data_IF_626830987446
#
_entry.id   IF_626830987446
#
_cell.length_a   1.000
_cell.length_b   1.000
_cell.length_c   1.000
_cell.angle_alpha   90.00
_cell.angle_beta   90.00
_cell.angle_gamma   90.00
#
_symmetry.space_group_name_H-M   'P 1'
#
loop_
_entity.id
_entity.type
_entity.pdbx_description
1 polymer ?
#
# COMPACT_ATOMS: atom_id res chain seq x y z
N UNK A 1 18.54 15.31 61.84
CA UNK A 1 19.88 15.84 61.61
C UNK A 1 20.23 15.10 60.30
N UNK A 2 20.27 15.62 59.22
CA UNK A 2 21.34 16.35 58.52
C UNK A 2 22.66 16.38 57.93
N UNK A 3 22.76 15.92 56.54
CA UNK A 3 24.12 16.81 56.16
C UNK A 3 23.62 15.54 54.83
N UNK A 4 23.12 15.43 53.48
CA UNK A 4 23.73 16.37 52.04
C UNK A 4 24.95 16.06 51.52
N UNK A 5 24.72 14.86 50.81
CA UNK A 5 25.50 15.26 49.70
C UNK A 5 25.82 15.89 48.42
N UNK A 6 27.14 16.82 48.42
CA UNK A 6 27.35 17.38 48.22
C UNK A 6 27.70 17.22 46.32
N UNK A 7 27.31 17.43 45.26
CA UNK A 7 27.61 17.54 43.93
C UNK A 7 29.13 17.83 43.47
N UNK A 8 29.92 17.06 42.87
CA UNK A 8 30.83 18.05 42.43
C UNK A 8 30.94 18.24 41.01
N UNK A 9 31.33 19.24 40.29
CA UNK A 9 31.54 19.42 38.78
C UNK A 9 32.61 18.88 37.97
N UNK A 10 31.61 18.96 36.92
CA UNK A 10 32.24 18.16 35.92
C UNK A 10 33.69 19.17 34.79
N UNK A 11 34.27 19.46 35.53
CA UNK A 11 35.63 20.45 35.21
C UNK A 11 37.00 19.79 35.31
N UNK A 12 37.07 18.55 35.41
CA UNK A 12 38.56 17.55 35.28
C UNK A 12 39.04 17.00 34.63
N UNK A 13 38.48 16.19 33.71
CA UNK A 13 38.45 15.65 32.87
C UNK A 13 39.29 15.34 31.49
N UNK A 14 39.17 16.74 30.99
CA UNK A 14 39.83 17.35 29.57
C UNK A 14 41.19 17.64 29.54
N UNK A 15 42.08 17.04 30.12
CA UNK A 15 43.63 16.90 30.23
C UNK A 15 44.00 15.58 29.64
N UNK A 16 43.66 14.57 29.10
CA UNK A 16 44.45 13.73 28.37
C UNK A 16 43.88 13.63 26.96
N UNK A 17 44.33 13.81 26.32
CA UNK A 17 44.46 13.89 25.08
C UNK A 17 45.76 14.06 24.17
N UNK A 18 46.51 12.91 23.98
CA UNK A 18 48.18 12.95 24.04
C UNK A 18 48.13 11.45 23.40
N UNK A 19 48.02 11.61 21.78
CA UNK A 19 49.20 10.44 21.02
C UNK A 19 48.25 9.17 21.20
N UNK A 20 47.32 8.79 19.77
CA UNK A 20 47.02 7.60 18.98
C UNK A 20 46.11 8.04 17.97
N UNK A 21 46.25 7.68 17.16
CA UNK A 21 45.52 7.59 15.75
C UNK A 21 45.79 8.85 14.66
N UNK A 22 46.98 9.56 14.43
CA UNK A 22 46.87 9.66 12.76
C UNK A 22 46.27 8.92 11.58
N UNK A 23 45.75 8.96 10.68
CA UNK A 23 45.51 8.18 9.55
C UNK A 23 43.96 6.99 9.84
N UNK A 24 43.21 7.69 9.41
CA UNK A 24 42.18 7.19 8.30
C UNK A 24 41.69 8.71 7.94
N UNK A 25 41.96 8.76 6.47
CA UNK A 25 41.49 9.94 5.51
C UNK A 25 40.27 10.05 5.70
N UNK A 26 40.04 11.51 6.94
CA UNK A 26 38.75 11.98 6.69
C UNK A 26 38.48 12.23 5.06
N UNK A 27 37.62 11.71 4.25
CA UNK A 27 36.90 11.73 3.33
C UNK A 27 35.99 12.88 3.66
N UNK A 28 35.95 13.76 2.88
CA UNK A 28 35.51 15.21 3.34
C UNK A 28 33.93 14.93 3.52
N UNK A 29 33.46 14.85 4.37
CA UNK A 29 32.06 15.36 4.71
C UNK A 29 31.85 16.76 4.12
N UNK A 30 31.22 16.87 3.51
CA UNK A 30 30.65 17.99 2.52
C UNK A 30 30.32 18.69 4.29
N UNK A 31 30.38 20.21 4.73
CA UNK A 31 30.23 20.60 5.88
C UNK A 31 28.53 20.33 6.11
N UNK A 32 28.49 20.10 6.98
CA UNK A 32 26.36 19.46 7.42
C UNK A 32 25.80 21.05 7.78
N UNK A 33 25.00 21.45 6.75
CA UNK A 33 24.46 22.57 6.60
C UNK A 33 23.21 22.88 7.66
N UNK A 34 23.54 23.55 8.86
CA UNK A 34 23.13 23.52 9.99
C UNK A 34 21.71 24.12 9.56
N UNK A 35 21.23 23.45 10.91
CA UNK A 35 19.88 23.20 10.78
C UNK A 35 18.82 24.42 10.59
N UNK A 36 19.38 25.27 11.05
CA UNK A 36 19.00 26.63 11.53
C UNK A 36 18.24 27.71 10.01
N UNK A 37 19.61 27.35 8.74
CA UNK A 37 19.67 28.11 7.84
C UNK A 37 18.25 26.73 6.83
N UNK A 38 18.17 25.76 7.03
CA UNK A 38 17.00 25.10 6.41
C UNK A 38 15.41 26.14 6.61
N UNK A 39 14.99 26.69 5.55
CA UNK A 39 13.90 27.05 5.13
C UNK A 39 12.88 26.12 6.21
N UNK A 40 11.94 25.93 7.10
CA UNK A 40 11.09 25.44 7.38
C UNK A 40 9.84 25.30 6.61
N UNK A 41 9.98 24.38 5.91
CA UNK A 41 8.68 24.48 5.37
C UNK A 41 6.91 23.99 5.80
N UNK A 42 6.53 24.95 5.91
CA UNK A 42 5.01 24.69 6.58
C UNK A 42 3.95 24.06 5.44
N UNK A 43 3.87 22.47 5.91
CA UNK A 43 3.37 21.88 4.92
C UNK A 43 1.48 22.37 5.44
N UNK A 44 1.22 23.13 4.38
CA UNK A 44 -0.36 23.67 4.25
C UNK A 44 -0.62 22.61 2.84
N UNK A 45 -1.85 21.77 3.73
CA UNK A 45 -2.49 21.10 3.03
C UNK A 45 -3.38 21.81 1.78
N UNK A 46 -3.46 21.49 0.65
CA UNK A 46 -3.82 21.69 -1.19
C UNK A 46 -5.29 22.40 -0.09
N UNK A 47 -5.82 23.79 -0.37
CA UNK A 47 -7.21 23.53 -0.37
C UNK A 47 -8.18 23.69 -1.32
N UNK A 48 -9.44 22.33 -0.95
CA UNK A 48 -10.27 22.21 -2.23
C UNK A 48 -10.56 23.35 -2.76
N UNK A 49 -10.76 22.80 -4.18
CA UNK A 49 -11.79 24.13 -5.17
C UNK A 49 -12.66 24.06 -4.42
N UNK A 50 -13.03 25.62 -4.92
CA UNK A 50 -14.59 25.84 -4.44
C UNK A 50 -15.66 25.10 -4.97
N UNK A 51 -15.66 24.81 -6.11
CA UNK A 51 -16.54 23.98 -6.69
C UNK A 51 -16.74 22.85 -5.93
N UNK A 52 -15.91 22.46 -5.27
CA UNK A 52 -16.07 20.81 -4.20
C UNK A 52 -16.36 21.11 -3.12
N UNK A 53 -16.73 22.36 -2.30
CA UNK A 53 -16.55 22.48 -1.29
C UNK A 53 -18.56 22.39 -1.09
N UNK A 54 -18.59 21.49 -0.35
CA UNK A 54 -19.81 20.88 -0.19
C UNK A 54 -19.87 20.95 1.27
N UNK A 55 -20.37 21.51 2.61
CA UNK A 55 -20.11 21.74 3.73
C UNK A 55 -20.95 20.73 4.54
N UNK A 56 -22.09 20.33 3.73
CA UNK A 56 -22.92 18.82 4.07
C UNK A 56 -21.80 17.74 4.09
N UNK A 57 -21.11 17.62 2.92
CA UNK A 57 -20.58 16.50 1.98
C UNK A 57 -19.20 16.54 3.41
N UNK A 58 -18.73 17.82 3.73
CA UNK A 58 -17.52 17.41 4.35
C UNK A 58 -17.52 17.25 5.54
N UNK A 59 -18.68 17.90 6.33
CA UNK A 59 -19.22 16.96 7.40
C UNK A 59 -19.30 15.40 7.44
N UNK A 60 -20.43 14.85 6.47
CA UNK A 60 -20.72 13.66 6.65
C UNK A 60 -19.11 12.94 6.39
N UNK A 61 -17.97 13.67 5.61
CA UNK A 61 -17.02 12.73 5.28
C UNK A 61 -15.91 12.59 7.05
N UNK A 62 -16.11 13.77 7.50
CA UNK A 62 -15.45 13.78 8.84
C UNK A 62 -16.09 13.09 9.83
N UNK A 63 -17.24 12.68 10.14
CA UNK A 63 -18.07 12.21 11.27
C UNK A 63 -17.94 11.11 10.72
N UNK A 64 -18.74 10.48 9.45
CA UNK A 64 -19.03 8.99 9.19
C UNK A 64 -18.05 8.02 8.30
N UNK A 65 -17.41 8.72 7.78
CA UNK A 65 -16.71 8.20 6.34
C UNK A 65 -15.78 7.56 7.05
N UNK A 66 -14.51 8.69 6.74
CA UNK A 66 -13.43 8.83 6.43
C UNK A 66 -12.07 9.52 7.32
N UNK A 67 -12.97 10.88 8.20
CA UNK A 67 -11.86 11.57 8.81
C UNK A 67 -11.13 12.85 8.07
N UNK A 68 -11.55 14.05 7.07
CA UNK A 68 -11.38 14.15 6.03
C UNK A 68 -11.21 16.28 6.38
N UNK A 69 -9.61 16.75 6.59
CA UNK A 69 -8.44 16.12 6.72
C UNK A 69 -7.50 16.57 8.06
N UNK A 70 -6.43 15.72 8.25
CA UNK A 70 -5.08 16.53 7.90
C UNK A 70 -4.49 15.45 7.25
N UNK A 71 -3.53 15.81 7.12
CA UNK A 71 -2.47 14.88 6.07
C UNK A 71 -1.21 15.46 7.15
N UNK A 72 -1.59 14.72 8.53
CA UNK A 72 -0.19 14.26 9.18
C UNK A 72 0.21 12.63 8.09
N UNK A 73 1.83 12.80 8.85
CA UNK A 73 2.66 11.51 8.84
C UNK A 73 1.95 10.51 9.18
N UNK A 74 0.93 9.33 8.39
CA UNK A 74 0.56 8.17 9.35
C UNK A 74 1.71 7.27 9.38
N UNK A 75 1.30 7.19 10.58
CA UNK A 75 1.85 5.79 10.97
C UNK A 75 1.28 4.48 10.69
N UNK A 76 1.64 3.88 9.87
CA UNK A 76 1.14 2.65 9.24
C UNK A 76 -0.12 1.68 10.38
N UNK A 77 -1.17 1.63 9.96
CA UNK A 77 -1.97 1.01 11.15
C UNK A 77 -1.63 -0.70 10.93
N UNK A 78 -1.46 -1.46 11.98
CA UNK A 78 -1.68 -2.72 11.94
C UNK A 78 -2.77 -3.12 10.59
N UNK A 79 -2.13 -4.05 9.75
CA UNK A 79 -3.31 -4.88 8.70
C UNK A 79 -3.11 -4.04 7.69
N UNK A 80 -2.47 -2.59 7.63
CA UNK A 80 -1.68 -2.35 5.87
C UNK A 80 -0.98 -2.00 5.65
N UNK A 81 -0.44 -2.81 4.58
CA UNK A 81 1.54 -2.91 4.15
C UNK A 81 1.63 -1.35 3.52
N UNK A 82 0.66 -0.54 3.07
CA UNK A 82 1.46 0.72 2.38
C UNK A 82 0.33 1.73 2.80
N UNK A 83 0.60 3.21 3.20
CA UNK A 83 -0.23 4.36 3.11
C UNK A 83 -0.61 4.09 1.61
N UNK A 84 -0.51 3.98 0.52
CA UNK A 84 -1.00 4.02 -0.23
C UNK A 84 -2.27 2.82 -0.73
N UNK A 85 -2.35 1.74 -0.01
CA UNK A 85 -3.06 1.02 -0.17
C UNK A 85 -4.49 1.29 0.95
N UNK A 86 -4.04 2.24 2.39
CA UNK A 86 -5.00 3.22 3.45
C UNK A 86 -5.52 4.13 2.19
N UNK A 87 -5.35 4.99 1.27
CA UNK A 87 -6.00 5.57 0.36
C UNK A 87 -6.74 5.38 -0.52
N UNK A 88 -6.34 3.83 -0.94
CA UNK A 88 -7.36 3.41 -1.45
C UNK A 88 -8.88 2.74 -0.84
N UNK A 89 -8.17 1.90 0.15
CA UNK A 89 -9.38 1.77 1.05
C UNK A 89 -10.27 2.64 1.15
N UNK A 90 -9.97 3.92 1.91
CA UNK A 90 -10.71 5.10 1.86
C UNK A 90 -11.70 6.13 1.01
N UNK A 91 -10.90 5.30 0.13
CA UNK A 91 -11.76 5.81 -1.91
C UNK A 91 -12.82 5.13 -1.78
N UNK A 92 -12.54 3.68 -1.71
CA UNK A 92 -13.18 2.58 -1.60
C UNK A 92 -14.71 3.07 -0.55
N UNK A 93 -14.23 3.22 0.56
CA UNK A 93 -15.35 3.63 1.37
C UNK A 93 -16.51 4.88 0.84
N UNK A 94 -15.93 5.88 0.29
CA UNK A 94 -16.55 7.13 -0.22
C UNK A 94 -16.99 6.47 -1.50
N UNK A 95 -16.71 5.62 -2.49
CA UNK A 95 -17.47 5.77 -3.64
C UNK A 95 -18.39 4.47 -3.23
N UNK A 96 -18.10 3.41 -1.85
CA UNK A 96 -19.68 2.69 -2.21
C UNK A 96 -20.29 3.60 -1.56
N UNK A 97 -20.42 4.88 -0.17
CA UNK A 97 -21.46 5.67 0.00
C UNK A 97 -22.15 6.28 -0.70
N UNK A 98 -21.55 7.12 -2.23
CA UNK A 98 -21.96 7.87 -3.20
C UNK A 98 -22.29 6.92 -4.29
N UNK A 99 -22.12 5.54 -4.54
CA UNK A 99 -22.31 5.17 -5.49
C UNK A 99 -24.00 5.62 -6.34
N UNK A 100 -25.07 5.17 -5.13
CA UNK A 100 -26.33 5.04 -5.59
C UNK A 100 -26.54 6.76 -6.15
N UNK A 101 -26.22 7.64 -5.54
CA UNK A 101 -26.16 8.87 -6.02
C UNK A 101 -26.06 9.23 -7.45
N UNK A 102 -24.72 8.69 -7.69
CA UNK A 102 -23.89 9.21 -8.49
C UNK A 102 -24.59 8.55 -9.57
N UNK A 103 -25.00 7.32 -9.43
CA UNK A 103 -25.99 6.23 -10.66
C UNK A 103 -27.53 7.04 -11.14
N UNK A 104 -28.06 7.72 -10.11
CA UNK A 104 -28.66 8.47 -10.26
C UNK A 104 -29.05 10.10 -11.03
N UNK A 105 -27.67 10.74 -10.84
CA UNK A 105 -27.18 11.87 -11.32
C UNK A 105 -26.94 11.20 -12.57
N UNK A 106 -26.01 10.40 -12.51
CA UNK A 106 -26.12 10.30 -13.88
C UNK A 106 -26.97 9.85 -15.15
N UNK A 107 -28.28 9.03 -14.95
CA UNK A 107 -28.93 8.82 -15.23
C UNK A 107 -29.73 10.70 -15.81
N UNK A 108 -29.53 11.35 -15.22
CA UNK A 108 -29.83 12.47 -15.15
C UNK A 108 -29.85 13.25 -16.44
N UNK A 109 -28.29 13.31 -16.27
CA UNK A 109 -27.70 13.66 -17.25
C UNK A 109 -27.48 13.50 -18.30
N UNK A 110 -27.61 11.88 -18.58
CA UNK A 110 -27.70 11.17 -19.91
C UNK A 110 -28.73 11.21 -20.55
N UNK A 111 -30.22 11.79 -20.05
CA UNK A 111 -31.20 11.67 -20.45
C UNK A 111 -31.50 12.71 -21.61
N UNK A 112 -32.18 12.37 -22.93
CA UNK A 112 -32.33 12.87 -23.94
C UNK A 112 -33.61 13.78 -24.15
N UNK A 113 -34.67 13.09 -22.82
CA UNK A 113 -35.69 13.31 -22.86
C UNK A 113 -36.17 14.85 -21.79
N UNK A 114 -35.21 14.67 -21.40
CA UNK A 114 -35.09 15.83 -20.36
C UNK A 114 -35.08 17.55 -20.26
N UNK A 115 -35.47 18.52 -19.95
CA UNK A 115 -35.21 20.14 -20.51
C UNK A 115 -33.63 19.98 -20.04
N UNK A 116 -33.07 20.55 -20.63
CA UNK A 116 -31.56 21.34 -20.86
C UNK A 116 -31.28 21.88 -19.60
N UNK A 117 -31.93 22.59 -18.41
CA UNK A 117 -31.72 23.44 -16.83
C UNK A 117 -31.33 21.66 -16.16
N UNK A 118 -32.49 21.09 -15.89
CA UNK A 118 -31.94 19.75 -15.40
C UNK A 118 -31.05 19.09 -15.34
N UNK A 119 -30.94 19.42 -16.67
CA UNK A 119 -29.24 18.15 -16.91
C UNK A 119 -28.20 18.76 -16.34
N UNK A 120 -27.80 19.87 -16.84
CA UNK A 120 -27.45 21.18 -16.49
C UNK A 120 -26.83 21.27 -14.79
N UNK A 121 -28.24 21.28 -13.52
CA UNK A 121 -28.07 21.07 -12.63
C UNK A 121 -27.50 19.72 -12.08
N UNK A 122 -28.13 18.57 -12.74
CA UNK A 122 -27.51 17.60 -12.70
C UNK A 122 -25.34 17.17 -12.91
N UNK A 123 -25.45 18.17 -13.34
CA UNK A 123 -23.96 18.25 -13.93
C UNK A 123 -22.89 18.94 -12.62
N UNK A 124 -24.02 19.95 -12.43
CA UNK A 124 -23.48 20.94 -11.43
C UNK A 124 -23.17 20.00 -9.80
N UNK A 125 -24.55 19.06 -9.33
CA UNK A 125 -24.41 18.87 -8.50
C UNK A 125 -23.56 17.24 -8.35
N UNK A 126 -23.21 16.80 -9.77
CA UNK A 126 -21.88 15.51 -9.62
C UNK A 126 -20.73 16.03 -9.61
N UNK A 127 -20.45 17.27 -10.05
CA UNK A 127 -19.47 18.36 -9.68
C UNK A 127 -19.46 18.64 -8.57
N UNK A 128 -20.03 18.62 -7.62
CA UNK A 128 -20.02 19.10 -6.02
C UNK A 128 -19.80 17.80 -5.52
N UNK A 129 -19.90 16.75 -6.04
CA UNK A 129 -19.55 15.18 -5.26
C UNK A 129 -17.82 15.41 -4.50
N UNK A 130 -17.55 14.78 -3.58
CA UNK A 130 -16.27 14.86 -3.50
C UNK A 130 -15.48 13.86 -4.30
N UNK A 131 -14.25 14.53 -4.84
CA UNK A 131 -13.55 13.95 -6.19
C UNK A 131 -13.15 11.93 -6.23
N UNK A 132 -12.87 11.88 -4.28
CA UNK A 132 -12.89 10.65 -4.52
C UNK A 132 -14.15 9.28 -4.42
N UNK A 133 -15.14 10.01 -4.54
CA UNK A 133 -16.26 8.89 -4.83
C UNK A 133 -16.29 8.83 -5.78
N UNK A 134 -15.62 8.89 -6.90
CA UNK A 134 -15.65 8.77 -8.34
C UNK A 134 -15.11 7.07 -8.87
N UNK A 135 -15.57 6.33 -9.49
CA UNK A 135 -15.23 4.83 -10.09
C UNK A 135 -14.38 4.77 -10.61
N UNK A 136 -13.26 5.21 -10.79
CA UNK A 136 -12.73 5.62 -12.02
C UNK A 136 -11.32 5.39 -11.29
N UNK A 137 -11.39 6.32 -10.02
CA UNK A 137 -10.20 6.15 -9.07
C UNK A 137 -9.77 4.72 -8.22
N UNK A 138 -10.50 3.68 -8.37
CA UNK A 138 -10.43 2.56 -7.32
C UNK A 138 -9.28 2.13 -8.36
N UNK A 139 -8.31 1.44 -7.59
CA UNK A 139 -7.22 0.53 -8.42
C UNK A 139 -7.28 -1.04 -7.81
N UNK A 140 -7.20 -1.80 -8.56
CA UNK A 140 -6.85 -3.39 -8.32
C UNK A 140 -5.86 -3.53 -7.49
N UNK A 141 -5.21 -3.39 -6.10
CA UNK A 141 -4.33 -3.44 -5.44
C UNK A 141 -4.23 -5.02 -5.38
N UNK A 142 -3.09 -5.79 -5.05
CA UNK A 142 -2.95 -6.85 -3.95
C UNK A 142 -2.98 -6.63 -2.48
N UNK A 143 -4.11 -7.40 -2.13
CA UNK A 143 -4.27 -7.74 -0.69
C UNK A 143 -3.24 -7.47 0.25
N UNK A 144 -1.96 -8.40 -0.18
CA UNK A 144 -1.15 -9.23 0.45
C UNK A 144 0.12 -7.85 0.43
N UNK A 145 0.56 -7.63 -0.71
CA UNK A 145 1.76 -6.47 -0.94
C UNK A 145 1.26 -4.92 -1.76
N UNK A 146 0.18 -4.91 -1.41
CA UNK A 146 -0.05 -3.54 -2.13
C UNK A 146 -0.22 -3.29 -3.76
N UNK A 147 0.75 -3.86 -4.14
CA UNK A 147 1.37 -3.83 -5.71
C UNK A 147 0.25 -3.75 -6.51
N UNK A 148 0.55 -2.44 -7.18
CA UNK A 148 -0.71 -1.71 -8.46
C UNK A 148 -0.69 -2.71 -9.41
N UNK A 149 0.16 -3.06 -10.21
CA UNK A 149 0.18 -3.46 -11.55
C UNK A 149 0.19 -5.18 -11.54
N UNK A 150 -0.39 -5.79 -12.14
CA UNK A 150 -0.37 -7.63 -12.44
C UNK A 150 -0.85 -8.21 -11.50
N UNK A 151 -2.08 -7.66 -11.20
CA UNK A 151 -3.01 -8.64 -9.82
C UNK A 151 -4.17 -9.30 -11.06
N UNK A 152 -4.53 -10.05 -10.21
CA UNK A 152 -4.98 -11.22 -10.99
C UNK A 152 -6.59 -11.11 -9.97
N UNK A 153 -7.62 -10.34 -10.88
CA UNK A 153 -8.81 -10.17 -10.22
C UNK A 153 -9.47 -10.77 -9.57
N UNK A 154 -9.46 -12.01 -9.93
CA UNK A 154 -10.32 -13.32 -9.43
C UNK A 154 -9.70 -13.60 -8.44
N UNK A 155 -8.85 -13.43 -7.98
CA UNK A 155 -7.98 -13.69 -5.93
C UNK A 155 -7.57 -12.41 -5.67
N UNK A 156 -7.64 -11.39 -6.19
CA UNK A 156 -7.03 -10.22 -6.17
C UNK A 156 -5.55 -10.34 -5.40
N UNK A 157 -4.76 -11.00 -5.94
CA UNK A 157 -3.07 -10.87 -5.70
C UNK A 157 -2.28 -10.68 -6.54
N UNK A 158 -1.34 -10.31 -6.30
CA UNK A 158 -0.24 -9.93 -7.47
C UNK A 158 0.23 -11.23 -8.03
N UNK A 159 0.52 -11.06 -9.32
CA UNK A 159 1.24 -12.24 -9.81
C UNK A 159 2.36 -13.14 -8.89
N UNK A 160 2.98 -12.59 -8.20
CA UNK A 160 4.29 -13.05 -7.58
C UNK A 160 3.57 -14.00 -6.39
N UNK A 161 3.04 -13.34 -5.43
CA UNK A 161 1.83 -13.83 -4.28
C UNK A 161 1.16 -14.86 -5.13
N UNK A 162 0.39 -14.31 -6.31
CA UNK A 162 -0.02 -16.01 -6.79
C UNK A 162 0.60 -17.08 -7.18
N UNK A 163 1.67 -16.69 -8.19
CA UNK A 163 2.72 -17.90 -8.28
C UNK A 163 2.99 -18.69 -6.91
N UNK A 164 3.51 -17.86 -6.01
CA UNK A 164 4.17 -19.01 -4.71
C UNK A 164 2.70 -19.44 -4.21
N UNK A 165 1.91 -19.03 -3.99
CA UNK A 165 0.42 -19.68 -3.80
C UNK A 165 0.14 -20.77 -4.36
N UNK A 166 0.11 -21.00 -6.37
CA UNK A 166 0.24 -21.65 -6.53
C UNK A 166 1.24 -23.16 -6.98
N UNK A 167 2.48 -22.23 -6.69
CA UNK A 167 3.86 -23.27 -6.87
C UNK A 167 3.95 -24.35 -5.59
N UNK A 168 3.48 -23.90 -4.48
CA UNK A 168 3.34 -24.64 -3.13
C UNK A 168 2.02 -25.04 -2.59
N UNK A 169 0.75 -25.04 -3.33
CA UNK A 169 -0.02 -25.58 -3.80
C UNK A 169 -1.44 -25.34 -2.35
N UNK A 170 -1.41 -23.97 -1.97
CA UNK A 170 -2.11 -23.26 -1.14
C UNK A 170 -3.62 -22.91 -2.43
N UNK A 171 -3.26 -22.89 -3.83
CA UNK A 171 -4.38 -22.58 -4.38
C UNK A 171 -5.15 -24.13 -4.44
N UNK A 172 -6.59 -24.28 -4.32
CA UNK A 172 -7.30 -25.56 -4.57
C UNK A 172 -7.58 -24.91 -6.49
N UNK A 173 -7.01 -26.75 -7.00
CA UNK A 173 -7.50 -26.66 -8.55
C UNK A 173 -6.20 -25.19 -9.50
N UNK A 174 -5.40 -25.16 -8.92
CA UNK A 174 -4.61 -24.41 -9.42
C UNK A 174 -3.12 -25.49 -10.04
N UNK A 175 -3.25 -25.92 -11.05
CA UNK A 175 -1.92 -27.27 -11.80
C UNK A 175 -1.51 -26.20 -13.16
N UNK A 176 -0.24 -26.28 -13.24
CA UNK A 176 0.62 -26.29 -14.12
C UNK A 176 -0.18 -26.61 -15.34
N UNK A 177 -0.33 -25.39 -16.50
CA UNK A 177 -0.82 -25.58 -17.64
C UNK A 177 0.18 -26.92 -18.43
N UNK A 178 -0.22 -28.42 -18.72
CA UNK A 178 0.03 -28.87 -19.55
C UNK A 178 -0.67 -29.71 -20.95
N UNK A 179 0.40 -29.26 -22.42
CA UNK A 179 -0.80 -29.31 -23.37
C UNK A 179 -0.34 -30.30 -23.98
N UNK A 180 0.87 -31.05 -23.74
CA UNK A 180 1.77 -32.20 -24.36
C UNK A 180 1.90 -33.30 -23.59
N UNK A 181 1.60 -34.37 -23.94
CA UNK A 181 2.28 -35.54 -22.64
C UNK A 181 3.45 -35.65 -22.56
N UNK A 182 4.29 -34.87 -23.03
CA UNK A 182 6.31 -34.99 -23.16
C UNK A 182 5.94 -33.77 -22.58
N UNK A 183 5.62 -32.78 -22.36
CA UNK A 183 5.21 -31.57 -21.18
C UNK A 183 6.24 -31.95 -19.86
N UNK A 184 7.95 -32.14 -20.14
CA UNK A 184 8.83 -32.32 -18.75
C UNK A 184 8.46 -31.02 -18.14
N UNK A 185 7.69 -31.04 -16.88
CA UNK A 185 6.86 -30.05 -16.46
C UNK A 185 8.86 -30.08 -15.30
N UNK A 186 9.36 -28.99 -15.26
CA UNK A 186 10.89 -28.57 -14.94
C UNK A 186 10.29 -28.53 -13.50
N UNK A 187 9.63 -28.48 -12.56
CA UNK A 187 9.52 -29.04 -10.97
C UNK A 187 11.17 -30.15 -11.38
N UNK A 188 12.01 -29.43 -11.52
CA UNK A 188 13.95 -29.87 -11.52
C UNK A 188 13.99 -30.85 -10.51
N UNK A 189 12.97 -31.70 -10.04
CA UNK A 189 12.63 -33.05 -8.65
C UNK A 189 12.27 -33.96 -9.35
N UNK A 190 10.96 -33.89 -10.47
CA UNK A 190 10.15 -34.90 -10.52
C UNK A 190 9.56 -35.10 -11.77
N UNK A 191 10.01 -35.94 -12.46
CA UNK A 191 9.30 -36.88 -14.20
C UNK A 191 8.18 -36.99 -13.47
N UNK A 192 7.28 -36.61 -14.34
CA UNK A 192 5.74 -38.01 -14.21
C UNK A 192 5.71 -38.52 -15.64
N UNK A 193 4.72 -39.77 -15.84
CA UNK A 193 5.03 -40.61 -14.66
C UNK A 193 6.34 -41.00 -14.12
N UNK A 194 6.59 -41.47 -12.84
CA UNK A 194 7.18 -41.98 -12.31
C UNK A 194 8.10 -42.57 -13.18
N UNK A 195 9.70 -43.02 -13.17
CA UNK A 195 10.63 -43.78 -13.49
C UNK A 195 10.12 -45.30 -13.37
N UNK A 196 9.90 -46.84 -14.56
CA UNK A 196 9.59 -47.83 -13.93
C UNK A 196 10.52 -48.39 -13.00
N UNK A 197 11.46 -47.56 -12.45
CA UNK A 197 12.89 -48.40 -12.02
C UNK A 197 12.23 -47.97 -10.15
N UNK A 198 11.54 -47.20 -9.87
CA UNK A 198 11.08 -46.52 -8.73
C UNK A 198 9.42 -46.88 -8.21
N UNK A 199 9.56 -47.81 -6.95
CA UNK A 199 7.34 -47.37 -6.45
C UNK A 199 7.16 -46.33 -6.52
N UNK A 200 5.73 -46.06 -6.74
CA UNK A 200 4.81 -44.80 -6.73
C UNK A 200 5.32 -44.28 -5.04
N UNK A 201 5.39 -45.02 -3.98
CA UNK A 201 5.50 -44.74 -2.51
C UNK A 201 6.97 -43.45 -2.71
N UNK A 202 7.93 -44.64 -3.15
CA UNK A 202 9.34 -44.14 -2.76
C UNK A 202 9.46 -42.66 -3.34
N UNK A 203 9.29 -42.38 -4.71
CA UNK A 203 8.79 -41.42 -5.33
C UNK A 203 8.19 -40.16 -4.79
N UNK A 204 7.00 -40.14 -4.46
CA UNK A 204 6.20 -39.53 -3.05
C UNK A 204 7.16 -39.16 -1.81
N UNK A 205 7.85 -40.19 -1.33
CA UNK A 205 8.51 -39.64 -0.37
C UNK A 205 9.75 -39.07 -0.48
N UNK A 206 10.47 -39.31 -1.66
CA UNK A 206 11.88 -38.39 -2.25
C UNK A 206 11.50 -36.77 -2.73
N UNK A 207 9.93 -36.75 -2.81
CA UNK A 207 9.25 -35.39 -3.61
C UNK A 207 8.98 -34.49 -1.75
N UNK A 208 8.51 -34.91 -0.50
CA UNK A 208 8.24 -34.42 0.53
C UNK A 208 9.73 -34.35 1.26
N UNK A 209 11.06 -35.29 1.23
CA UNK A 209 12.01 -35.06 1.72
C UNK A 209 13.00 -33.85 0.83
N UNK A 210 12.58 -33.45 -0.53
CA UNK A 210 12.75 -32.40 -1.31
C UNK A 210 12.50 -30.97 -0.94
N UNK A 211 11.17 -31.23 -0.27
CA UNK A 211 10.50 -29.73 -0.24
C UNK A 211 10.55 -29.40 1.24
N UNK A 212 10.93 -30.07 1.96
CA UNK A 212 10.86 -29.46 3.35
C UNK A 212 12.22 -29.35 3.87
N UNK A 213 13.29 -29.29 2.26
CA UNK A 213 14.79 -28.25 2.28
C UNK A 213 14.19 -27.10 1.59
#
# INVERSE_FOLDING_TARGET
MFKICGRMTASVIDKALGCFTQRIRASSLLSRIPQSIIHEHRHIPDKTPEHHNNSVVEKLLNEKLCGYPPYQARKIRPGFQDAIMVRDYKRRQVAAHFSNLRIRLNALRKNTILPEEIRDQASLQIASLPRDSHWTRIHSRCVVTSRRRGCKTRWRVSRIIWRRYADYNHLSGVLWACWSSDCQSTRRHMRWPPPNDITVNDYIKKYHRNRAN
#
